data_IF_572707467040
#
_entry.id   IF_572707467040
#
_cell.length_a   1.000
_cell.length_b   1.000
_cell.length_c   1.000
_cell.angle_alpha   90.00
_cell.angle_beta   90.00
_cell.angle_gamma   90.00
#
_symmetry.space_group_name_H-M   'P 1'
#
loop_
_entity.id
_entity.type
_entity.pdbx_description
1 polymer ?
#
# COMPACT_ATOMS: atom_id res chain seq x y z
N UNK A 1 11.01 22.06 -16.24
CA UNK A 1 10.14 21.90 -15.39
C UNK A 1 10.14 20.84 -15.57
N UNK A 2 10.15 19.79 -14.74
CA UNK A 2 10.42 18.71 -14.34
C UNK A 2 9.43 17.91 -13.73
N UNK A 3 8.65 17.04 -13.84
CA UNK A 3 7.33 16.89 -13.10
C UNK A 3 7.47 15.63 -12.47
N UNK A 4 6.90 15.34 -11.26
CA UNK A 4 7.58 14.42 -9.86
C UNK A 4 6.38 13.28 -10.03
N UNK A 5 6.74 12.40 -9.24
CA UNK A 5 5.48 10.98 -9.01
C UNK A 5 6.05 11.03 -7.20
N UNK A 6 5.57 11.65 -6.23
CA UNK A 6 5.33 11.05 -4.90
C UNK A 6 5.44 9.92 -4.44
N UNK A 7 5.41 8.48 -4.11
CA UNK A 7 4.96 7.65 -3.69
C UNK A 7 5.17 7.64 -2.38
N UNK A 8 3.96 7.67 -1.84
CA UNK A 8 3.68 8.07 -0.07
C UNK A 8 3.60 6.73 0.92
N UNK A 9 4.33 5.97 1.63
CA UNK A 9 4.39 5.16 2.77
C UNK A 9 2.87 5.72 3.85
N UNK A 10 1.81 5.14 3.56
CA UNK A 10 0.53 5.94 4.61
C UNK A 10 0.84 5.33 5.83
N UNK A 11 1.64 3.95 5.81
CA UNK A 11 1.57 2.79 7.29
C UNK A 11 3.09 3.43 7.80
N UNK A 12 4.23 3.70 7.45
CA UNK A 12 4.91 4.60 8.54
C UNK A 12 4.49 6.04 8.60
N UNK A 13 3.60 6.32 7.74
CA UNK A 13 3.12 8.23 8.26
C UNK A 13 2.06 7.84 9.45
N UNK A 14 1.88 9.69 10.42
CA UNK A 14 0.49 9.56 10.81
C UNK A 14 -0.49 10.15 10.39
N UNK A 15 -2.05 9.83 10.24
CA UNK A 15 -2.38 10.14 8.89
C UNK A 15 -2.66 11.42 8.44
N UNK A 16 -2.63 12.44 9.87
CA UNK A 16 -2.70 13.98 9.75
C UNK A 16 -1.74 14.43 9.52
N UNK A 17 -0.12 13.68 8.89
CA UNK A 17 0.76 14.35 8.22
C UNK A 17 0.69 14.52 6.86
N UNK A 18 -0.22 13.28 5.86
CA UNK A 18 -0.87 13.31 4.74
C UNK A 18 -1.62 14.10 4.39
N UNK A 19 -2.54 14.57 5.11
CA UNK A 19 -3.36 15.88 4.95
C UNK A 19 -2.55 16.51 4.47
N UNK A 20 -1.64 17.07 5.37
CA UNK A 20 -0.59 18.21 5.14
C UNK A 20 0.12 17.87 4.17
N UNK A 21 0.74 16.89 3.94
CA UNK A 21 1.73 16.95 2.75
C UNK A 21 0.95 17.42 1.29
N UNK A 22 -0.36 16.39 1.11
CA UNK A 22 -1.64 16.45 -0.02
C UNK A 22 -1.72 17.86 -0.07
N UNK A 23 -2.01 18.73 1.06
CA UNK A 23 -2.45 19.91 0.93
C UNK A 23 -1.80 21.12 0.26
N UNK A 24 -0.72 20.66 1.20
CA UNK A 24 0.80 22.01 0.87
C UNK A 24 0.51 21.29 -0.49
N UNK A 25 1.30 20.32 -1.30
CA UNK A 25 2.18 19.67 -2.63
C UNK A 25 0.88 19.68 -3.35
N UNK A 26 -0.64 19.78 -3.22
CA UNK A 26 -1.43 19.69 -4.41
C UNK A 26 -1.53 21.28 -4.91
N UNK A 27 -0.92 22.00 -4.61
CA UNK A 27 -0.96 23.37 -5.14
C UNK A 27 0.00 23.64 -6.78
N UNK A 28 0.88 21.87 -6.90
CA UNK A 28 1.85 22.21 -7.51
C UNK A 28 1.35 21.24 -8.68
N UNK A 29 1.08 21.78 -10.06
CA UNK A 29 0.89 21.11 -11.36
C UNK A 29 1.57 20.15 -11.49
N UNK A 30 3.15 20.00 -11.21
CA UNK A 30 4.00 19.38 -11.79
C UNK A 30 4.20 18.35 -10.42
N UNK A 31 3.51 17.85 -9.48
CA UNK A 31 3.73 16.68 -8.34
C UNK A 31 2.51 15.94 -8.29
N UNK A 32 2.49 14.73 -8.39
CA UNK A 32 1.79 13.73 -7.95
C UNK A 32 1.63 12.86 -7.20
N UNK A 33 0.89 12.86 -5.93
CA UNK A 33 0.90 11.79 -5.08
C UNK A 33 0.46 10.73 -5.05
N UNK A 34 1.16 9.56 -4.59
CA UNK A 34 0.49 8.24 -4.79
C UNK A 34 0.58 7.64 -3.51
N UNK A 35 -0.11 7.23 -2.90
CA UNK A 35 -0.44 6.51 -1.40
C UNK A 35 -0.02 4.86 -2.04
N UNK A 36 0.72 4.55 -1.02
CA UNK A 36 0.74 3.13 -1.08
C UNK A 36 0.99 2.51 0.63
N UNK A 37 0.05 1.30 0.98
CA UNK A 37 -0.52 0.95 1.78
C UNK A 37 -0.74 -0.16 1.74
N UNK A 38 -0.77 -1.13 2.97
CA UNK A 38 -1.33 -2.65 3.66
C UNK A 38 -2.40 -2.40 3.82
N UNK A 39 -3.34 -1.40 3.21
CA UNK A 39 -4.71 -1.06 3.60
C UNK A 39 -5.41 -1.11 2.88
N UNK A 40 -6.52 -1.81 3.14
CA UNK A 40 -7.79 -2.20 2.10
C UNK A 40 -8.05 -0.43 1.13
N UNK A 41 -8.85 -0.67 0.28
CA UNK A 41 -9.45 0.38 -0.47
C UNK A 41 -10.31 1.03 0.28
N UNK A 42 -11.45 0.73 1.13
CA UNK A 42 -12.16 0.81 2.31
C UNK A 42 -11.97 1.79 3.33
N UNK A 43 -10.73 1.49 3.86
CA UNK A 43 -10.20 2.04 4.73
C UNK A 43 -9.20 3.33 4.03
N UNK A 44 -8.63 2.85 3.10
CA UNK A 44 -8.14 4.51 1.96
C UNK A 44 -9.01 5.46 2.03
N UNK A 45 -10.23 5.46 1.32
CA UNK A 45 -11.36 6.01 1.13
C UNK A 45 -11.75 7.40 2.51
N UNK A 46 -12.03 5.66 3.43
CA UNK A 46 -12.25 6.62 5.22
C UNK A 46 -11.04 7.49 5.44
N UNK A 47 -9.67 7.41 5.04
CA UNK A 47 -8.58 7.90 5.58
C UNK A 47 -8.92 8.95 4.68
N UNK A 48 -8.82 9.42 3.25
CA UNK A 48 -8.42 10.79 2.18
C UNK A 48 -9.39 11.00 1.35
N UNK A 49 -10.04 12.29 2.07
CA UNK A 49 -11.55 12.81 1.37
C UNK A 49 -10.68 13.31 -0.21
N UNK A 50 -9.81 13.33 -0.66
CA UNK A 50 -9.10 14.10 -1.56
C UNK A 50 -9.12 12.56 -3.02
N UNK A 51 -9.82 12.82 -4.30
CA UNK A 51 -9.93 12.27 -5.30
C UNK A 51 -7.97 12.14 -5.79
N UNK A 52 -7.13 10.98 -5.24
CA UNK A 52 -6.20 10.55 -5.55
C UNK A 52 -5.86 9.23 -6.33
N UNK A 53 -4.96 8.81 -7.06
CA UNK A 53 -4.76 7.53 -7.16
C UNK A 53 -3.66 6.62 -6.38
N UNK A 54 -4.46 5.65 -6.11
CA UNK A 54 -3.43 4.86 -4.40
C UNK A 54 -3.49 3.60 -4.72
N UNK A 55 -2.57 2.88 -4.27
CA UNK A 55 -2.12 1.54 -3.99
C UNK A 55 -2.12 1.00 -2.64
N UNK A 56 -3.14 0.30 -2.87
CA UNK A 56 -3.31 -0.97 -1.76
C UNK A 56 -3.12 -2.07 -1.35
N UNK A 57 -3.25 -2.92 -0.57
CA UNK A 57 -3.07 -4.08 -0.27
C UNK A 57 -1.30 -4.56 -0.71
N UNK A 58 -0.82 -3.55 -0.55
CA UNK A 58 0.97 -4.16 -0.45
C UNK A 58 1.38 -4.13 -1.75
N UNK A 59 0.50 -3.45 -2.99
CA UNK A 59 0.53 -3.69 -4.02
C UNK A 59 -0.11 -4.97 -5.26
N UNK A 60 -1.03 -4.92 -4.40
CA UNK A 60 -2.21 -5.76 -5.16
C UNK A 60 -3.16 -5.45 -6.09
N UNK A 61 -3.66 -4.02 -5.54
CA UNK A 61 -4.42 -3.11 -6.36
C UNK A 61 -4.14 -1.70 -6.66
N UNK A 62 -4.26 -1.30 -7.95
CA UNK A 62 -3.70 -0.26 -8.08
C UNK A 62 -5.02 0.69 -8.38
N UNK A 63 -5.71 2.09 -7.86
CA UNK A 63 -6.73 2.57 -8.50
C UNK A 63 -6.38 4.03 -8.94
N UNK A 64 -7.48 4.43 -10.01
CA UNK A 64 -6.92 5.59 -10.24
C UNK A 64 -7.99 6.42 -10.81
N UNK A 65 -8.74 7.25 -10.57
CA UNK A 65 -9.26 7.87 -10.66
C UNK A 65 -10.03 8.18 -11.73
N UNK A 66 -11.60 7.43 -12.53
CA UNK A 66 -11.75 7.18 -13.91
C UNK A 66 -11.81 8.90 -14.77
N UNK A 67 -11.52 10.10 -14.10
CA UNK A 67 -11.30 11.56 -14.77
C UNK A 67 -9.36 11.59 -14.62
N UNK A 68 -8.96 10.93 -14.56
CA UNK A 68 -7.30 10.94 -14.75
C UNK A 68 -7.00 10.70 -16.18
N UNK A 69 -6.16 11.29 -17.19
CA UNK A 69 -6.11 11.41 -18.33
C UNK A 69 -4.97 9.75 -18.71
N UNK A 70 -4.78 8.64 -17.89
CA UNK A 70 -4.07 7.73 -17.87
C UNK A 70 -4.22 6.97 -19.14
N UNK A 71 -3.20 6.36 -19.74
CA UNK A 71 -3.15 5.81 -20.82
C UNK A 71 -3.12 4.13 -20.89
N UNK A 72 -3.92 3.15 -21.18
CA UNK A 72 -4.19 1.71 -21.03
C UNK A 72 -4.35 1.26 -19.56
N UNK A 73 -5.83 1.87 -18.89
CA UNK A 73 -6.13 1.96 -18.01
C UNK A 73 -6.71 0.19 -17.65
N UNK A 74 -7.16 -0.04 -16.37
CA UNK A 74 -8.06 -0.91 -16.15
C UNK A 74 -9.29 -1.32 -16.20
N UNK A 75 -9.54 -2.32 -15.67
CA UNK A 75 -11.21 -2.09 -15.59
C UNK A 75 -12.00 -1.58 -14.92
N UNK A 76 -13.17 -0.80 -15.26
CA UNK A 76 -13.99 0.23 -15.07
C UNK A 76 -14.53 -0.08 -13.18
N UNK A 77 -14.02 0.65 -12.12
CA UNK A 77 -14.33 0.11 -10.69
C UNK A 77 -14.98 1.55 -9.77
N UNK A 78 -15.97 1.24 -9.46
CA UNK A 78 -16.78 2.36 -8.79
C UNK A 78 -15.96 3.97 -8.60
N UNK A 79 -16.19 4.40 -9.72
CA UNK A 79 -15.24 6.03 -10.30
C UNK A 79 -13.88 5.45 -10.20
N UNK A 80 -13.35 4.71 -10.16
CA UNK A 80 -11.90 4.17 -10.78
C UNK A 80 -11.83 3.69 -11.73
N UNK A 81 -10.30 3.41 -12.28
CA UNK A 81 -9.82 2.40 -13.00
C UNK A 81 -8.95 1.17 -12.36
N UNK A 82 -9.06 0.26 -12.03
CA UNK A 82 -8.30 -0.71 -11.06
C UNK A 82 -7.54 -1.67 -12.15
N UNK A 83 -5.91 -1.39 -11.52
CA UNK A 83 -5.33 -2.24 -12.16
C UNK A 83 -4.97 -3.10 -11.14
N UNK A 84 -5.62 -4.36 -11.37
CA UNK A 84 -5.40 -5.38 -10.15
C UNK A 84 -4.13 -6.56 -10.82
N UNK A 85 -3.11 -6.31 -9.35
CA UNK A 85 -1.95 -7.42 -9.65
C UNK A 85 -2.01 -8.23 -8.71
N UNK A 86 -2.79 -8.20 -7.65
CA UNK A 86 -3.16 -9.36 -6.86
C UNK A 86 -3.85 -10.66 -7.15
N UNK A 87 -4.37 -11.34 -6.59
CA UNK A 87 -5.71 -12.60 -6.57
C UNK A 87 -6.42 -11.99 -6.02
N UNK A 88 -7.89 -12.60 -6.54
CA UNK A 88 -9.16 -12.17 -5.52
C UNK A 88 -8.80 -12.58 -4.29
N UNK A 89 -9.25 -12.20 -2.92
CA UNK A 89 -9.35 -12.16 -1.58
C UNK A 89 -9.85 -13.69 -1.51
N UNK A 90 -10.85 -13.96 -2.09
CA UNK A 90 -11.27 -15.56 -1.57
C UNK A 90 -10.13 -16.69 -2.31
N UNK A 91 -9.28 -16.21 -3.12
CA UNK A 91 -8.14 -17.43 -3.57
C UNK A 91 -7.07 -17.43 -2.51
N UNK A 92 -6.62 -15.79 -1.84
CA UNK A 92 -6.21 -15.90 -0.95
C UNK A 92 -6.38 -16.26 0.90
N UNK A 93 -7.41 -16.08 0.84
CA UNK A 93 -8.01 -17.12 1.85
C UNK A 93 -8.07 -18.56 1.80
N UNK A 94 -7.99 -19.18 0.30
CA UNK A 94 -7.94 -20.74 0.49
C UNK A 94 -6.71 -20.62 0.52
N UNK A 95 -5.60 -20.08 0.00
CA UNK A 95 -4.27 -20.22 -0.34
C UNK A 95 -3.64 -20.05 1.32
N UNK A 96 -4.37 -19.66 2.10
CA UNK A 96 -4.34 -19.58 3.72
C UNK A 96 -4.40 -20.87 4.00
N UNK A 97 -5.14 -21.48 4.29
CA UNK A 97 -5.76 -22.72 4.68
C UNK A 97 -4.54 -23.68 4.35
N UNK A 98 -4.35 -23.80 3.08
CA UNK A 98 -3.69 -24.33 2.30
C UNK A 98 -2.21 -24.55 2.74
N UNK A 99 -1.83 -23.34 2.95
CA UNK A 99 -0.36 -23.35 3.44
C UNK A 99 -0.13 -23.72 5.08
N UNK A 100 -1.44 -23.01 6.20
CA UNK A 100 -1.92 -23.49 7.61
C UNK A 100 -1.59 -25.11 7.40
N UNK A 101 -2.14 -26.01 6.32
CA UNK A 101 -2.10 -27.56 6.22
C UNK A 101 0.15 -27.85 5.94
N UNK A 102 0.21 -26.83 4.92
CA UNK A 102 1.73 -27.59 4.39
C UNK A 102 2.49 -27.14 5.63
N UNK A 103 2.32 -26.19 6.76
CA UNK A 103 3.30 -25.93 7.46
C UNK A 103 3.11 -26.28 8.93
N UNK A 104 2.17 -27.05 9.25
CA UNK A 104 1.34 -27.76 10.28
C UNK A 104 1.01 -26.81 11.03
N UNK A 105 1.03 -25.81 11.37
CA UNK A 105 0.67 -24.47 12.11
C UNK A 105 -0.28 -23.80 11.52
N UNK A 106 -1.48 -23.48 12.99
CA UNK A 106 -2.35 -22.92 12.22
C UNK A 106 -2.27 -21.20 12.09
N UNK A 107 -2.71 -20.92 11.04
CA UNK A 107 -2.84 -19.65 10.46
C UNK A 107 -4.29 -19.07 10.63
N UNK A 108 -4.39 -18.16 11.48
CA UNK A 108 -5.52 -17.12 11.85
C UNK A 108 -5.79 -15.70 10.97
N UNK A 109 -6.65 -16.02 9.88
CA UNK A 109 -6.72 -14.78 8.85
C UNK A 109 -7.66 -13.58 9.49
N UNK A 110 -7.91 -12.67 9.22
CA UNK A 110 -8.79 -11.58 9.08
C UNK A 110 -9.80 -11.85 9.18
N UNK A 111 -10.19 -12.51 8.07
CA UNK A 111 -11.57 -13.19 6.94
C UNK A 111 -12.01 -13.92 7.97
N UNK A 112 -11.07 -14.98 9.40
CA UNK A 112 -11.80 -16.00 10.17
C UNK A 112 -12.16 -14.86 11.16
N UNK A 113 -12.12 -13.78 11.70
CA UNK A 113 -12.49 -13.11 12.58
C UNK A 113 -13.96 -12.78 12.65
N UNK A 114 -14.01 -12.26 13.87
CA UNK A 114 -16.17 -11.90 13.94
C UNK A 114 -15.54 -10.22 14.13
N UNK A 115 -16.72 -9.24 13.90
CA UNK A 115 -16.46 -8.25 14.03
C UNK A 115 -15.62 -7.74 15.36
N UNK A 116 -16.37 -8.63 16.77
CA UNK A 116 -16.20 -8.27 17.34
C UNK A 116 -14.63 -8.80 18.23
N UNK A 117 -14.50 -9.95 17.49
CA UNK A 117 -12.60 -10.39 17.68
C UNK A 117 -11.83 -9.32 17.36
N UNK A 118 -12.18 -8.68 16.24
CA UNK A 118 -11.12 -8.13 14.81
C UNK A 118 -10.77 -7.22 15.89
N UNK A 119 -12.27 -6.02 16.21
CA UNK A 119 -12.09 -4.99 17.16
C UNK A 119 -11.01 -5.31 18.32
N UNK A 120 -10.88 -6.33 18.49
CA UNK A 120 -10.21 -6.23 20.21
C UNK A 120 -8.59 -6.54 19.90
N UNK A 121 -8.67 -7.20 18.79
CA UNK A 121 -7.28 -8.00 18.66
C UNK A 121 -6.46 -6.97 17.47
N UNK A 122 -7.23 -6.53 16.59
CA UNK A 122 -6.60 -5.27 16.15
C UNK A 122 -6.62 -3.68 16.94
N UNK A 123 -7.07 -3.80 17.59
CA UNK A 123 -7.19 -2.15 18.57
C UNK A 123 -8.24 -1.45 17.74
N UNK A 124 -9.06 -1.70 16.88
CA UNK A 124 -9.47 -1.03 16.42
C UNK A 124 -10.85 -0.83 16.61
N UNK A 125 -11.92 0.27 16.11
CA UNK A 125 -13.57 1.07 16.42
C UNK A 125 -13.91 -0.03 15.38
N UNK A 126 -15.22 -0.74 15.69
CA UNK A 126 -16.13 -1.09 15.01
C UNK A 126 -16.21 -1.13 13.41
N UNK A 127 -16.23 0.15 12.97
CA UNK A 127 -16.05 0.64 11.70
C UNK A 127 -14.37 0.17 11.10
N UNK A 128 -13.64 0.87 11.74
CA UNK A 128 -11.97 0.58 11.36
C UNK A 128 -12.25 -0.98 10.93
N UNK A 129 -12.45 -1.79 12.17
CA UNK A 129 -12.27 -3.39 11.97
C UNK A 129 -12.77 -3.96 10.28
N UNK A 130 -14.46 -3.22 10.39
CA UNK A 130 -14.98 -3.43 9.04
C UNK A 130 -14.28 -3.56 8.32
N UNK A 131 -13.81 -2.08 7.80
CA UNK A 131 -12.89 -2.00 6.72
C UNK A 131 -11.52 -2.01 6.56
N UNK A 132 -10.79 -2.95 7.40
CA UNK A 132 -9.93 -3.30 7.36
C UNK A 132 -10.12 -4.92 7.15
N UNK A 133 -11.41 -5.29 7.24
CA UNK A 133 -11.68 -6.84 6.95
C UNK A 133 -12.61 -6.84 5.03
N UNK A 134 -12.67 -5.38 4.81
CA UNK A 134 -13.35 -5.21 3.35
C UNK A 134 -11.86 -5.76 2.45
N UNK A 135 -11.27 -6.71 2.60
CA UNK A 135 -10.15 -6.72 1.79
C UNK A 135 -10.83 -7.58 0.08
N UNK A 136 -9.73 -6.69 -0.68
CA UNK A 136 -10.27 -7.12 -2.28
C UNK A 136 -8.98 -8.53 -2.98
N UNK A 137 -8.31 -8.25 -2.74
CA UNK A 137 -7.29 -9.47 -3.14
C UNK A 137 -6.32 -9.70 -2.45
N UNK A 138 -5.70 -9.76 -1.25
CA UNK A 138 -5.18 -10.46 -0.13
C UNK A 138 -5.92 -11.04 1.12
N UNK A 139 -5.01 -11.83 1.87
CA UNK A 139 -5.59 -11.84 3.40
C UNK A 139 -4.56 -11.52 4.10
N UNK A 140 -5.06 -11.09 5.20
CA UNK A 140 -3.86 -10.34 6.77
C UNK A 140 -4.07 -11.46 7.56
N UNK A 141 -2.92 -12.06 7.82
CA UNK A 141 -3.05 -12.66 8.97
C UNK A 141 -1.98 -12.79 10.18
N UNK A 142 -2.19 -13.49 11.21
CA UNK A 142 -1.37 -12.93 12.51
C UNK A 142 0.27 -13.80 12.07
N UNK A 143 0.99 -12.94 12.21
CA UNK A 143 2.04 -13.64 12.09
C UNK A 143 2.87 -14.37 13.00
N UNK A 144 2.73 -16.25 12.45
CA UNK A 144 2.73 -17.21 13.42
C UNK A 144 4.24 -17.16 14.63
N UNK A 145 4.58 -17.24 15.73
CA UNK A 145 6.24 -17.42 16.13
C UNK A 145 6.53 -18.18 16.29
N UNK A 146 5.72 -19.88 15.86
CA UNK A 146 6.51 -20.82 15.57
C UNK A 146 6.74 -21.61 14.31
N UNK A 147 6.67 -20.49 13.29
CA UNK A 147 6.99 -20.54 11.61
C UNK A 147 7.90 -19.69 11.48
N UNK A 148 8.96 -20.40 10.75
CA UNK A 148 10.24 -18.90 9.98
C UNK A 148 9.71 -18.35 9.07
N UNK A 149 9.64 -17.73 9.28
CA UNK A 149 9.49 -16.44 7.84
C UNK A 149 9.63 -17.32 6.01
N UNK A 150 11.19 -17.91 6.41
CA UNK A 150 11.14 -18.39 5.28
C UNK A 150 10.70 -19.76 4.59
N UNK A 151 10.20 -20.56 5.67
CA UNK A 151 9.79 -21.66 5.77
C UNK A 151 7.76 -21.16 5.51
N UNK A 152 7.66 -20.21 5.62
CA UNK A 152 6.11 -20.04 5.60
C UNK A 152 6.08 -19.24 3.49
N UNK A 153 7.22 -18.25 3.39
CA UNK A 153 7.09 -17.77 1.87
C UNK A 153 7.41 -19.02 1.30
N UNK A 154 8.17 -20.02 1.41
CA UNK A 154 8.81 -21.21 0.54
C UNK A 154 7.01 -21.64 0.10
N UNK A 155 6.45 -22.18 1.63
CA UNK A 155 5.21 -22.72 1.15
C UNK A 155 4.39 -22.12 0.45
N UNK A 156 3.93 -20.65 0.68
CA UNK A 156 3.34 -19.88 -0.31
C UNK A 156 3.93 -19.81 -1.60
N UNK A 157 4.81 -19.82 -1.72
CA UNK A 157 5.61 -19.80 -3.05
C UNK A 157 5.35 -21.29 -3.80
N UNK A 158 5.03 -22.56 -3.16
CA UNK A 158 4.61 -23.60 -3.51
C UNK A 158 3.42 -23.86 -4.39
N UNK A 159 2.82 -23.46 -3.26
CA UNK A 159 0.91 -23.15 -3.74
C UNK A 159 0.54 -21.54 -4.68
N UNK A 160 1.90 -20.90 -5.42
CA UNK A 160 1.65 -20.27 -6.39
C UNK A 160 1.00 -18.55 -5.78
N UNK A 161 1.57 -18.37 -4.71
CA UNK A 161 1.59 -17.18 -3.88
C UNK A 161 2.36 -16.77 -3.34
N UNK A 162 2.32 -15.18 -2.74
CA UNK A 162 3.33 -14.79 -2.11
C UNK A 162 3.14 -13.54 -1.27
N UNK A 163 3.71 -13.94 -0.04
CA UNK A 163 3.76 -13.62 1.00
C UNK A 163 4.38 -12.08 1.16
N UNK A 164 4.51 -11.21 2.04
CA UNK A 164 4.90 -10.04 2.92
C UNK A 164 4.59 -10.21 4.15
N UNK A 165 5.90 -10.48 5.05
CA UNK A 165 5.89 -10.98 6.48
C UNK A 165 6.24 -9.97 6.71
N UNK A 166 5.37 -9.16 8.33
CA UNK A 166 5.19 -8.28 8.83
C UNK A 166 5.23 -8.35 10.90
N UNK A 167 5.97 -7.90 11.71
CA UNK A 167 5.90 -8.54 12.75
C UNK A 167 4.84 -8.79 13.46
N UNK A 168 3.76 -8.03 13.46
CA UNK A 168 2.60 -8.38 13.90
C UNK A 168 1.29 -9.15 12.93
N UNK A 169 1.56 -8.33 11.78
CA UNK A 169 0.32 -9.18 10.85
C UNK A 169 1.43 -9.16 9.30
N UNK A 170 0.96 -10.67 8.92
CA UNK A 170 1.51 -11.14 7.52
C UNK A 170 0.69 -11.19 6.31
N UNK A 171 1.07 -10.93 5.32
CA UNK A 171 -0.17 -10.55 4.05
C UNK A 171 0.05 -11.58 2.97
N UNK A 172 -0.75 -12.30 2.73
CA UNK A 172 -0.63 -13.56 1.33
C UNK A 172 -1.08 -12.82 0.61
N UNK A 173 -0.43 -12.41 -0.66
CA UNK A 173 -1.27 -11.27 -1.72
C UNK A 173 -0.68 -12.75 -3.27
N UNK A 174 -1.53 -12.31 -3.92
CA UNK A 174 -1.09 -12.64 -5.40
C UNK A 174 0.45 -12.65 -5.82
N UNK A 175 0.98 -13.47 -6.96
CA UNK A 175 2.53 -14.16 -7.30
C UNK A 175 3.04 -12.73 -7.71
N UNK A 176 2.08 -11.77 -8.83
CA UNK A 176 2.95 -10.75 -9.10
C UNK A 176 2.72 -9.17 -8.55
N UNK A 177 1.91 -9.76 -7.39
CA UNK A 177 1.80 -8.41 -5.98
C UNK A 177 2.91 -8.05 -5.89
N UNK A 178 2.84 -7.19 -5.31
CA UNK A 178 4.20 -6.56 -4.31
C UNK A 178 3.84 -4.76 -4.07
N UNK A 179 5.16 -4.39 -3.42
CA UNK A 179 5.39 -2.44 -3.52
C UNK A 179 5.93 -3.03 -5.18
N UNK A 180 7.04 -3.04 -5.11
CA UNK A 180 7.81 -2.87 -6.23
C UNK A 180 7.05 -2.49 -7.45
N UNK A 181 6.57 -4.28 -7.85
CA UNK A 181 5.70 -4.15 -9.03
C UNK A 181 4.50 -3.07 -9.14
N UNK A 182 3.71 -2.78 -8.46
CA UNK A 182 3.05 -1.83 -8.28
C UNK A 182 3.20 -0.82 -8.77
N UNK A 183 4.39 -0.30 -7.72
CA UNK A 183 4.97 1.16 -8.42
C UNK A 183 5.60 0.93 -9.74
N UNK A 184 6.32 0.12 -10.07
CA UNK A 184 6.38 0.10 -12.21
C UNK A 184 5.48 0.25 -12.57
N UNK A 185 4.46 -0.93 -12.11
CA UNK A 185 3.40 -0.58 -13.19
C UNK A 185 2.93 1.06 -13.23
N UNK A 186 2.55 1.35 -12.01
CA UNK A 186 1.75 2.91 -11.95
C UNK A 186 2.57 3.56 -13.32
N UNK A 187 3.83 3.86 -12.77
CA UNK A 187 4.80 4.69 -13.92
C UNK A 187 4.60 4.11 -14.86
N UNK A 188 4.69 2.60 -15.37
CA UNK A 188 4.00 2.52 -16.71
C UNK A 188 2.78 3.01 -17.78
N UNK A 189 2.33 3.30 -16.49
CA UNK A 189 0.31 3.64 -16.69
C UNK A 189 0.83 5.21 -17.09
N UNK A 190 1.61 5.74 -16.33
CA UNK A 190 1.66 7.28 -16.40
C UNK A 190 1.99 7.58 -18.10
N UNK A 191 1.29 8.73 -18.46
CA UNK A 191 1.52 9.07 -19.85
C UNK A 191 3.01 9.28 -20.73
N UNK A 192 3.47 9.01 -21.63
CA UNK A 192 5.24 9.10 -21.76
C UNK A 192 5.40 10.43 -21.71
N UNK A 193 4.42 11.94 -21.78
CA UNK A 193 4.52 13.23 -22.41
C UNK A 193 5.49 13.79 -21.69
N UNK A 194 6.42 13.66 -20.63
CA UNK A 194 7.14 14.14 -19.70
C UNK A 194 7.93 13.43 -18.99
N UNK A 195 9.23 13.40 -18.87
CA UNK A 195 10.35 12.84 -18.24
C UNK A 195 9.57 13.46 -16.61
N UNK A 196 9.07 12.08 -15.97
CA UNK A 196 9.43 12.40 -14.23
C UNK A 196 10.19 11.66 -13.36
N UNK A 197 10.55 12.19 -12.39
CA UNK A 197 11.21 11.74 -11.30
C UNK A 197 9.74 10.79 -10.14
N UNK A 198 10.66 10.21 -9.63
CA UNK A 198 10.18 9.47 -8.79
C UNK A 198 10.83 9.45 -6.97
N UNK A 199 9.64 9.79 -6.36
CA UNK A 199 10.43 10.43 -4.74
C UNK A 199 9.81 9.01 -4.15
N UNK A 200 9.64 8.88 -3.19
CA UNK A 200 9.10 7.68 -2.41
C UNK A 200 9.67 8.33 -0.82
N UNK A 201 8.18 8.73 -0.21
CA UNK A 201 8.56 8.58 1.32
C UNK A 201 8.14 7.39 2.38
N UNK A 202 9.34 6.73 2.82
CA UNK A 202 8.66 5.46 3.50
C UNK A 202 9.91 5.24 4.31
N UNK A 203 9.07 4.22 5.21
CA UNK A 203 10.71 3.63 5.75
C UNK A 203 10.70 1.79 5.15
N UNK A 204 9.58 1.99 4.14
CA UNK A 204 9.75 0.51 4.02
C UNK A 204 11.30 0.58 2.78
N UNK A 205 11.51 -0.71 3.06
CA UNK A 205 13.04 -0.52 2.23
C UNK A 205 12.99 -1.23 1.13
N UNK A 206 11.74 -2.05 0.15
CA UNK A 206 11.50 -2.71 -0.75
C UNK A 206 10.89 -0.93 -1.92
N UNK A 207 9.82 0.05 -1.42
CA UNK A 207 9.73 0.94 -1.25
C UNK A 207 10.72 2.31 -1.77
N UNK A 208 11.23 2.09 -1.18
CA UNK A 208 12.52 3.12 -1.13
C UNK A 208 13.64 2.89 -2.53
N UNK A 209 13.90 1.57 -2.60
CA UNK A 209 14.48 0.97 -3.47
C UNK A 209 14.12 1.29 -4.70
N UNK A 210 12.59 1.20 -5.17
CA UNK A 210 12.23 1.07 -6.00
C UNK A 210 11.93 2.27 -6.73
N UNK A 211 12.09 3.58 -5.83
CA UNK A 211 12.13 5.10 -6.43
C UNK A 211 13.37 5.47 -6.68
N UNK A 212 13.68 6.71 -7.43
CA UNK A 212 15.31 7.21 -7.90
C UNK A 212 15.69 8.19 -6.72
N UNK A 213 14.51 9.02 -5.97
CA UNK A 213 14.66 9.86 -4.52
C UNK A 213 14.48 9.01 -3.43
N UNK A 214 15.07 7.93 -2.85
CA UNK A 214 14.26 7.92 -1.41
C UNK A 214 14.12 8.99 -0.04
N UNK A 215 13.29 9.48 0.44
CA UNK A 215 13.17 9.76 1.49
C UNK A 215 12.89 9.19 2.60
N UNK A 216 13.48 9.55 3.91
CA UNK A 216 12.93 8.67 5.21
C UNK A 216 12.26 10.00 6.09
N UNK A 217 11.15 9.27 6.50
CA UNK A 217 10.36 9.97 7.82
C UNK A 217 11.21 10.25 8.78
N UNK A 218 11.69 11.71 9.13
CA UNK A 218 12.19 12.09 10.54
C UNK A 218 12.07 11.49 11.28
N UNK A 219 12.73 11.11 12.34
CA UNK A 219 12.79 10.15 13.46
C UNK A 219 12.71 11.40 15.01
N UNK A 220 12.60 12.90 14.31
CA UNK A 220 13.08 13.46 15.39
C UNK A 220 11.28 14.09 16.05
N UNK A 221 11.30 13.70 17.49
CA UNK A 221 10.25 14.48 18.32
C UNK A 221 10.41 15.24 18.51
N UNK A 222 10.55 16.58 17.75
CA UNK A 222 10.88 17.84 17.46
C UNK A 222 9.53 18.54 16.80
N UNK A 223 9.06 18.79 16.72
CA UNK A 223 7.75 20.20 16.62
C UNK A 223 8.03 19.21 14.72
N UNK A 224 6.21 19.21 14.45
CA UNK A 224 5.60 18.43 13.12
C UNK A 224 6.17 19.90 11.67
N UNK A 225 6.45 20.64 12.34
CA UNK A 225 7.01 22.18 11.40
C UNK A 225 8.33 21.87 10.38
N UNK A 226 9.35 21.17 11.17
CA UNK A 226 10.54 21.08 10.83
C UNK A 226 10.58 19.04 10.07
N UNK A 227 9.80 18.41 10.10
CA UNK A 227 9.87 17.12 9.59
C UNK A 227 8.68 17.26 8.33
N UNK A 228 8.08 18.21 7.88
CA UNK A 228 7.42 19.01 7.10
C UNK A 228 8.19 19.78 5.90
N UNK A 229 9.03 20.48 6.72
CA UNK A 229 10.08 21.45 6.05
C UNK A 229 11.35 20.50 5.30
N UNK A 230 11.89 19.60 5.64
CA UNK A 230 12.99 19.04 5.08
C UNK A 230 11.88 17.68 3.66
N UNK A 231 10.85 17.23 3.71
CA UNK A 231 9.78 17.03 2.63
C UNK A 231 9.49 17.84 1.99
N UNK A 232 9.32 18.82 1.82
CA UNK A 232 8.65 19.97 0.99
C UNK A 232 10.30 20.63 0.62
N UNK A 233 11.32 20.79 0.88
CA UNK A 233 12.61 21.23 0.28
C UNK A 233 13.38 19.97 -0.51
N UNK A 234 13.40 18.81 -0.47
CA UNK A 234 13.46 17.98 -1.07
C UNK A 234 12.58 17.65 -2.26
N UNK A 235 11.20 17.70 -2.34
CA UNK A 235 10.49 17.54 -3.19
C UNK A 235 10.53 19.25 -4.15
N UNK A 236 10.44 20.18 -3.76
CA UNK A 236 11.12 21.47 -4.29
C UNK A 236 12.41 21.35 -5.39
N UNK A 237 13.37 20.96 -4.65
CA UNK A 237 14.83 20.60 -5.52
C UNK A 237 14.74 20.26 -6.81
N UNK A 238 13.51 19.11 -6.48
CA UNK A 238 13.24 18.23 -7.78
C UNK A 238 12.49 18.68 -8.96
N UNK A 239 11.24 19.73 -8.43
CA UNK A 239 10.49 20.18 -9.22
C UNK A 239 11.21 21.65 -9.79
N UNK A 240 12.12 22.40 -9.18
CA UNK A 240 12.92 23.63 -9.66
C UNK A 240 13.38 23.44 -10.72
#
# INVERSE_FOLDING_TARGET
MTSAILFVDLDSLPADQLAVIATKLSSSSQLLIVPVTHKTRAEVEALLPLTLPFIVETGSGIFIPANQGFTNVGEPEDGYRLVQLGCPHVQARAGLRVLANLVQYPLQGFGDLSAEKAQLLLGLSAAAAHRAKAREFSEAFFTPQGVTAEALAAAAEEIGLRMVIGDRVSYLIGPDAGIAPAIRQFIALYPPKQPMTTLGLSENPELLATVETPILPSQSGDSDIGSNSFIMEAVKSVIS
#
